data_IF_536449493918
#
_entry.id   IF_536449493918
#
_cell.length_a   1.000
_cell.length_b   1.000
_cell.length_c   1.000
_cell.angle_alpha   90.00
_cell.angle_beta   90.00
_cell.angle_gamma   90.00
#
_symmetry.space_group_name_H-M   'P 1'
#
loop_
_entity.id
_entity.type
_entity.pdbx_description
1 polymer ?
#
# COMPACT_ATOMS: atom_id res chain seq x y z
N UNK A 1 -26.67 -26.81 -32.83
CA UNK A 1 -25.62 -27.55 -31.97
C UNK A 1 -24.38 -26.62 -31.35
N UNK A 2 -24.54 -26.17 -30.29
CA UNK A 2 -23.47 -25.54 -29.47
C UNK A 2 -21.74 -25.62 -29.79
N UNK A 3 -21.67 -24.85 -30.83
CA UNK A 3 -20.49 -24.48 -31.02
C UNK A 3 -18.75 -24.77 -30.21
N UNK A 4 -17.56 -25.30 -30.81
CA UNK A 4 -16.75 -25.04 -29.62
C UNK A 4 -15.94 -23.80 -28.77
N UNK A 5 -16.46 -22.46 -29.91
CA UNK A 5 -16.52 -20.91 -29.04
C UNK A 5 -17.82 -20.97 -28.08
N UNK A 6 -18.84 -21.67 -28.32
CA UNK A 6 -19.97 -21.40 -27.46
C UNK A 6 -20.05 -21.94 -25.85
N UNK A 7 -19.06 -23.19 -26.03
CA UNK A 7 -18.53 -23.58 -24.75
C UNK A 7 -17.41 -22.92 -24.30
N UNK A 8 -16.60 -22.39 -24.90
CA UNK A 8 -15.60 -21.49 -24.32
C UNK A 8 -15.67 -20.27 -23.83
N UNK A 9 -17.26 -19.81 -24.53
CA UNK A 9 -18.08 -18.81 -23.86
C UNK A 9 -18.65 -18.31 -23.14
N UNK A 10 -18.85 -19.95 -22.52
CA UNK A 10 -20.14 -20.33 -21.18
C UNK A 10 -18.96 -20.98 -20.11
N UNK A 11 -17.83 -20.78 -20.20
CA UNK A 11 -17.02 -21.33 -19.06
C UNK A 11 -16.99 -20.36 -18.52
N UNK A 12 -17.76 -21.31 -17.03
CA UNK A 12 -17.47 -20.93 -15.38
C UNK A 12 -16.57 -21.01 -15.00
N UNK A 13 -15.64 -22.61 -15.21
CA UNK A 13 -14.16 -22.60 -14.20
C UNK A 13 -13.55 -21.47 -14.57
N UNK A 14 -13.39 -20.34 -15.71
CA UNK A 14 -12.33 -19.23 -16.46
C UNK A 14 -12.81 -17.39 -15.71
N UNK A 15 -14.29 -17.80 -15.04
CA UNK A 15 -15.00 -16.99 -14.16
C UNK A 15 -14.10 -16.70 -12.65
N UNK A 16 -14.24 -18.10 -12.62
CA UNK A 16 -13.69 -18.73 -11.31
C UNK A 16 -12.41 -18.23 -11.27
N UNK A 17 -11.24 -18.75 -11.94
CA UNK A 17 -10.06 -18.86 -11.79
C UNK A 17 -9.53 -17.57 -11.85
N UNK A 18 -10.09 -16.55 -13.03
CA UNK A 18 -9.73 -15.48 -13.34
C UNK A 18 -10.44 -14.11 -11.44
N UNK A 19 -11.53 -14.73 -11.00
CA UNK A 19 -11.58 -14.10 -9.72
C UNK A 19 -10.81 -14.16 -8.41
N UNK A 20 -10.44 -16.13 -8.80
CA UNK A 20 -9.87 -15.89 -7.65
C UNK A 20 -8.09 -15.80 -7.89
N UNK A 21 -7.34 -14.64 -8.93
CA UNK A 21 -6.56 -14.81 -9.23
C UNK A 21 -7.42 -13.26 -8.73
N UNK A 22 -7.76 -12.35 -9.14
CA UNK A 22 -7.97 -10.83 -8.71
C UNK A 22 -8.28 -10.74 -7.29
N UNK A 23 -8.83 -11.56 -6.70
CA UNK A 23 -9.06 -11.83 -4.97
C UNK A 23 -7.92 -12.24 -4.35
N UNK A 24 -6.51 -13.27 -4.67
CA UNK A 24 -5.55 -13.38 -4.50
C UNK A 24 -4.54 -12.13 -4.27
N UNK A 25 -4.72 -11.20 -5.82
CA UNK A 25 -4.19 -10.04 -5.76
C UNK A 25 -4.57 -9.02 -4.76
N UNK A 26 -6.05 -9.09 -4.91
CA UNK A 26 -6.50 -7.55 -3.47
C UNK A 26 -6.11 -8.29 -1.81
N UNK A 27 -5.96 -9.24 -1.78
CA UNK A 27 -5.60 -9.76 -0.76
C UNK A 27 -4.36 -9.76 -0.47
N UNK A 28 -2.93 -9.74 -1.43
CA UNK A 28 -2.31 -9.16 -1.26
C UNK A 28 -1.24 -7.55 -1.21
N UNK A 29 -2.22 -6.80 -2.02
CA UNK A 29 -2.26 -5.05 -1.75
C UNK A 29 -2.19 -4.91 -0.61
N UNK A 30 -3.28 -6.07 0.55
CA UNK A 30 -3.45 -5.35 1.86
C UNK A 30 -2.10 -5.98 2.65
N UNK A 31 -1.32 -6.89 2.51
CA UNK A 31 -0.58 -7.68 3.39
C UNK A 31 0.47 -7.78 3.06
N UNK A 32 0.70 -7.72 1.84
CA UNK A 32 1.80 -8.48 0.86
C UNK A 32 3.30 -7.42 1.15
N UNK A 33 3.36 -6.04 1.18
CA UNK A 33 3.99 -4.73 1.52
C UNK A 33 3.52 -3.59 0.98
N UNK A 34 4.44 -2.62 1.51
CA UNK A 34 4.51 -1.23 1.03
C UNK A 34 4.21 -1.41 -0.53
N UNK A 35 3.02 -1.51 -0.82
CA UNK A 35 2.87 -1.05 -2.34
C UNK A 35 3.97 0.09 -3.31
N UNK A 36 4.03 1.02 -2.61
CA UNK A 36 4.82 2.39 -2.44
C UNK A 36 5.88 2.04 -1.68
N UNK A 37 7.41 2.29 -2.62
CA UNK A 37 8.54 2.15 -1.30
C UNK A 37 8.10 3.03 -0.21
N UNK A 38 8.12 3.42 0.95
CA UNK A 38 8.49 4.19 1.85
C UNK A 38 9.86 4.95 1.65
N UNK A 39 9.23 6.50 1.32
CA UNK A 39 10.92 7.21 1.14
C UNK A 39 11.50 7.00 2.61
N UNK A 40 12.81 6.70 2.15
CA UNK A 40 14.00 6.50 3.14
C UNK A 40 13.84 7.51 4.30
N UNK A 41 13.30 7.47 5.21
CA UNK A 41 13.41 8.51 6.32
C UNK A 41 15.65 9.17 6.22
N UNK A 42 15.13 10.45 6.52
CA UNK A 42 16.85 11.52 5.98
C UNK A 42 17.36 10.59 7.62
N UNK A 43 18.42 10.39 7.00
CA UNK A 43 19.75 9.63 7.51
C UNK A 43 21.13 10.29 7.69
N UNK A 44 21.73 10.69 8.78
CA UNK A 44 22.72 11.87 8.93
C UNK A 44 22.76 12.53 9.93
N UNK A 45 23.65 13.66 9.28
CA UNK A 45 23.72 15.25 10.01
C UNK A 45 22.23 15.95 9.56
N UNK A 46 21.82 16.12 10.90
CA UNK A 46 20.46 17.34 10.74
C UNK A 46 20.85 19.00 10.59
N UNK A 47 21.87 19.45 10.73
CA UNK A 47 22.15 20.54 10.24
C UNK A 47 22.27 20.85 8.35
N UNK A 48 22.55 19.37 7.43
CA UNK A 48 21.84 19.44 6.25
C UNK A 48 20.64 19.22 5.80
N UNK A 49 19.93 19.01 6.36
CA UNK A 49 18.30 18.85 6.56
C UNK A 49 18.01 20.28 5.68
N UNK A 50 16.89 19.75 4.88
CA UNK A 50 15.79 20.56 4.22
C UNK A 50 14.85 20.58 5.32
N UNK A 51 13.88 21.69 4.93
CA UNK A 51 12.63 21.38 6.22
C UNK A 51 12.04 20.65 6.05
N UNK A 52 11.42 19.70 4.84
CA UNK A 52 10.57 18.94 4.16
C UNK A 52 11.00 17.89 5.33
N UNK A 53 12.44 17.61 5.06
CA UNK A 53 13.37 15.73 5.71
C UNK A 53 12.88 16.19 7.25
N UNK A 54 12.90 17.17 8.01
CA UNK A 54 13.20 17.78 9.39
C UNK A 54 11.39 17.66 9.53
N UNK A 55 10.73 17.74 8.64
CA UNK A 55 9.15 17.36 9.37
C UNK A 55 8.89 16.10 8.94
N UNK A 56 9.75 15.43 8.48
CA UNK A 56 9.23 14.38 7.94
C UNK A 56 9.74 13.31 8.49
N UNK A 57 11.15 13.94 9.85
CA UNK A 57 11.35 13.17 10.63
C UNK A 57 10.92 13.47 12.05
N UNK A 58 10.33 14.79 12.34
CA UNK A 58 9.72 15.24 13.89
C UNK A 58 8.41 14.32 13.62
N UNK A 59 7.76 13.48 12.57
CA UNK A 59 6.56 13.63 12.63
C UNK A 59 6.55 11.79 12.57
N UNK A 60 7.86 11.16 12.20
CA UNK A 60 8.47 9.50 12.48
C UNK A 60 8.68 9.68 13.75
N UNK A 61 9.05 10.15 14.40
CA UNK A 61 9.90 9.91 15.98
C UNK A 61 8.87 10.56 16.83
N UNK A 62 7.71 10.78 16.78
CA UNK A 62 6.19 11.01 17.36
C UNK A 62 6.76 12.04 18.41
N UNK A 63 7.11 12.90 18.32
CA UNK A 63 7.33 14.19 19.29
C UNK A 63 6.07 14.04 20.37
N UNK A 64 5.80 13.84 21.80
CA UNK A 64 4.84 13.35 22.69
C UNK A 64 4.42 14.73 23.03
N UNK A 65 5.11 15.61 22.97
CA UNK A 65 4.33 16.85 23.73
C UNK A 65 4.23 18.38 22.71
N UNK A 66 4.01 18.14 21.89
CA UNK A 66 3.26 18.85 20.70
C UNK A 66 1.61 18.31 20.99
N UNK A 67 1.45 17.44 20.77
CA UNK A 67 0.00 17.29 21.11
C UNK A 67 -0.47 17.17 22.29
N UNK A 68 -0.04 16.86 23.55
CA UNK A 68 -0.64 16.75 24.87
C UNK A 68 -1.25 18.31 25.58
N UNK A 69 -0.69 19.56 25.31
CA UNK A 69 -1.15 20.66 25.92
C UNK A 69 -2.74 21.26 25.22
N UNK A 70 -3.17 20.96 24.89
CA UNK A 70 -3.93 21.62 23.82
C UNK A 70 -5.59 21.33 24.45
N UNK A 71 -5.21 19.97 25.40
CA UNK A 71 -6.64 18.76 25.84
C UNK A 71 -6.56 19.39 26.97
N UNK A 72 -5.80 20.16 27.90
CA UNK A 72 -6.05 20.97 29.29
C UNK A 72 -6.41 22.44 29.70
#
# INVERSE_FOLDING_TARGET
>A
MPTQLDNMMKSKNMVLAFGGAVAAAALWTIWGSDMFPAEQDPTGDPEGWSREDMRRWLAAVGVPWFGQRAAN
#
